data_IF_026087840859
#
_entry.id   IF_026087840859
#
_cell.length_a   1.000
_cell.length_b   1.000
_cell.length_c   1.000
_cell.angle_alpha   90.00
_cell.angle_beta   90.00
_cell.angle_gamma   90.00
#
_symmetry.space_group_name_H-M   'P 1'
#
loop_
_entity.id
_entity.type
_entity.pdbx_description
1 polymer ?
#
# COMPACT_ATOMS: atom_id res chain seq x y z
N UNK A 1 11.87 14.29 9.34
CA UNK A 1 11.67 14.22 8.14
C UNK A 1 11.79 14.65 6.90
N UNK A 2 11.74 14.07 5.55
CA UNK A 2 12.10 14.66 4.48
C UNK A 2 11.18 14.83 3.62
N UNK A 3 9.82 13.79 3.67
CA UNK A 3 8.99 14.40 3.49
C UNK A 3 7.82 13.44 4.59
N UNK A 4 6.78 13.97 4.39
CA UNK A 4 5.12 13.28 5.15
C UNK A 4 3.81 13.08 4.33
N UNK A 5 3.67 11.93 4.46
CA UNK A 5 2.22 11.23 3.89
C UNK A 5 1.27 11.00 4.67
N UNK A 6 -0.02 11.74 4.32
CA UNK A 6 -1.36 11.11 5.10
C UNK A 6 -1.78 10.04 4.48
N UNK A 7 -1.56 8.74 5.34
CA UNK A 7 -2.30 7.53 4.97
C UNK A 7 -3.36 6.53 5.57
N UNK A 8 -4.63 6.69 4.86
CA UNK A 8 -5.80 6.33 5.74
C UNK A 8 -5.88 4.81 6.09
N UNK A 9 -7.15 4.36 6.28
CA UNK A 9 -7.43 3.07 6.98
C UNK A 9 -9.07 3.32 7.00
N UNK A 10 -9.95 1.75 6.73
CA UNK A 10 -11.02 1.90 6.85
C UNK A 10 -12.16 2.90 6.55
N UNK A 11 -12.66 3.06 6.88
CA UNK A 11 -13.98 4.33 6.88
C UNK A 11 -14.93 3.48 5.58
N UNK A 12 -15.45 4.50 4.56
CA UNK A 12 -16.08 3.69 3.45
C UNK A 12 -16.17 4.23 2.00
N UNK A 13 -16.50 3.95 1.35
CA UNK A 13 -16.29 4.08 -0.79
C UNK A 13 -17.63 5.20 -1.12
N UNK A 14 -17.60 5.97 -1.86
CA UNK A 14 -18.42 6.94 -2.12
C UNK A 14 -18.56 6.85 -3.52
N UNK A 15 -19.57 6.80 -4.09
CA UNK A 15 -20.35 6.57 -5.69
C UNK A 15 -20.03 5.07 -6.17
N UNK A 16 -20.76 5.12 -7.17
CA UNK A 16 -21.03 3.56 -7.94
C UNK A 16 -20.59 3.63 -9.73
N UNK A 17 -19.66 5.08 -9.97
CA UNK A 17 -19.05 4.88 -10.80
C UNK A 17 -17.69 4.57 -11.17
N UNK A 18 -17.32 4.97 -12.32
CA UNK A 18 -15.57 4.45 -12.23
C UNK A 18 -14.64 4.84 -11.05
N UNK A 19 -15.49 6.25 -10.94
CA UNK A 19 -14.47 7.13 -9.88
C UNK A 19 -15.21 7.52 -8.62
N UNK A 20 -14.26 7.08 -7.80
CA UNK A 20 -15.01 6.70 -6.60
C UNK A 20 -14.30 7.48 -5.42
N UNK A 21 -14.71 7.66 -4.33
CA UNK A 21 -14.00 8.38 -3.40
C UNK A 21 -14.20 7.59 -2.27
N UNK A 22 -12.56 7.69 -1.29
CA UNK A 22 -13.07 6.42 -0.03
C UNK A 22 -13.04 7.81 0.85
N UNK A 23 -13.35 7.18 1.67
CA UNK A 23 -13.48 8.54 3.14
C UNK A 23 -12.52 7.35 4.00
N UNK A 24 -11.66 7.41 4.53
CA UNK A 24 -10.68 6.72 5.39
C UNK A 24 -11.39 7.31 6.70
N UNK A 25 -12.08 5.78 7.95
CA UNK A 25 -11.81 6.23 8.97
C UNK A 25 -10.97 6.77 10.53
N UNK A 26 -9.61 6.20 9.82
CA UNK A 26 -8.53 6.56 10.46
C UNK A 26 -7.40 7.10 9.37
N UNK A 27 -6.37 7.53 10.21
CA UNK A 27 -5.29 7.79 9.78
C UNK A 27 -4.08 8.26 10.14
N UNK A 28 -3.04 7.72 9.47
CA UNK A 28 -1.75 7.94 10.41
C UNK A 28 -0.50 8.56 9.21
N UNK A 29 -0.03 9.42 9.73
CA UNK A 29 1.18 10.09 9.02
C UNK A 29 2.41 9.09 9.19
N UNK A 30 2.62 8.87 7.49
CA UNK A 30 4.17 8.51 7.24
C UNK A 30 5.13 9.22 6.92
N UNK A 31 6.04 9.19 7.98
CA UNK A 31 7.39 10.64 7.82
C UNK A 31 8.25 9.56 7.22
N UNK A 32 9.38 10.04 6.51
CA UNK A 32 10.38 9.81 5.45
C UNK A 32 11.69 10.31 6.26
N UNK A 33 13.05 8.80 6.88
CA UNK A 33 13.75 9.12 6.87
C UNK A 33 14.75 8.77 5.96
N UNK A 34 15.85 9.37 5.28
CA UNK A 34 16.62 9.01 4.45
C UNK A 34 17.97 8.50 4.97
N UNK A 35 18.67 7.71 4.63
CA UNK A 35 20.00 7.19 4.71
C UNK A 35 20.99 7.28 3.91
N UNK A 36 21.85 7.79 3.46
CA UNK A 36 22.62 7.74 2.38
C UNK A 36 23.63 6.37 1.93
N UNK A 37 23.26 5.66 1.16
CA UNK A 37 24.32 4.92 0.72
C UNK A 37 25.32 4.91 -0.11
N UNK A 38 26.44 4.83 0.25
CA UNK A 38 27.35 5.52 -0.80
C UNK A 38 27.97 4.06 -1.48
N UNK A 39 28.23 4.34 -2.83
CA UNK A 39 28.71 3.10 -3.61
C UNK A 39 30.14 3.53 -3.89
N UNK A 40 30.50 2.32 -4.89
CA UNK A 40 31.69 2.42 -4.86
C UNK A 40 33.14 4.04 -5.23
N UNK A 41 33.83 4.20 -4.40
CA UNK A 41 34.54 5.57 -4.14
C UNK A 41 33.80 6.33 -4.17
N UNK A 42 32.62 6.74 -3.65
CA UNK A 42 31.86 8.46 -3.27
C UNK A 42 31.28 8.69 -4.58
N UNK A 43 30.86 8.18 -5.71
CA UNK A 43 30.78 8.53 -7.24
C UNK A 43 29.28 8.78 -7.30
N UNK A 44 28.41 7.65 -6.61
CA UNK A 44 27.01 7.50 -6.29
C UNK A 44 26.51 7.14 -5.23
N UNK A 45 25.21 7.94 -4.90
CA UNK A 45 25.20 7.59 -3.30
C UNK A 45 23.25 7.00 -3.73
N UNK A 46 23.15 5.84 -3.45
CA UNK A 46 21.74 5.93 -3.24
C UNK A 46 21.03 6.32 -1.88
N UNK A 47 19.47 6.06 -1.78
CA UNK A 47 19.05 6.61 -0.61
C UNK A 47 18.00 5.35 -0.21
N UNK A 48 18.55 4.97 1.05
CA UNK A 48 17.34 4.03 2.07
C UNK A 48 16.42 4.77 2.76
N UNK A 49 15.36 4.90 2.45
CA UNK A 49 14.33 5.11 3.14
C UNK A 49 13.57 4.37 3.52
N UNK A 50 13.66 4.88 5.00
CA UNK A 50 12.48 4.45 5.91
C UNK A 50 11.48 5.01 6.40
N UNK A 51 9.95 4.58 7.11
CA UNK A 51 8.99 5.65 7.09
C UNK A 51 8.99 5.34 8.36
N UNK A 52 8.31 6.43 9.32
CA UNK A 52 8.02 6.34 10.68
C UNK A 52 6.41 6.52 10.61
N UNK A 53 5.46 5.87 11.54
CA UNK A 53 4.47 6.49 11.81
C UNK A 53 4.06 7.56 12.87
N UNK A 54 3.40 8.43 12.48
CA UNK A 54 3.28 9.57 13.52
C UNK A 54 1.65 10.01 13.39
N UNK A 55 1.38 10.67 14.53
CA UNK A 55 0.17 10.94 14.86
C UNK A 55 -0.50 12.08 13.90
N UNK A 56 -1.67 11.98 13.42
CA UNK A 56 -1.77 13.49 12.30
C UNK A 56 -2.99 14.58 13.45
N UNK A 57 -2.74 14.15 14.70
CA UNK A 57 -2.92 15.53 15.20
C UNK A 57 -2.04 15.39 16.49
N UNK A 58 -1.57 17.04 17.09
CA UNK A 58 -0.82 17.77 17.94
C UNK A 58 -1.21 16.80 19.40
N UNK A 59 -0.13 16.58 20.10
CA UNK A 59 -0.08 16.23 21.61
C UNK A 59 -1.56 16.77 22.12
N UNK A 60 -2.18 15.99 23.11
CA UNK A 60 -3.85 16.57 23.60
C UNK A 60 -3.37 17.41 25.17
N UNK A 61 -2.50 18.84 25.10
CA UNK A 61 -2.16 19.25 26.23
C UNK A 61 -3.44 19.45 27.18
N UNK A 62 -4.50 19.60 26.92
CA UNK A 62 -5.37 19.94 27.60
C UNK A 62 -5.96 18.60 28.52
N UNK A 63 -6.36 17.30 27.82
CA UNK A 63 -5.97 16.35 28.81
C UNK A 63 -4.76 15.77 29.55
N UNK A 64 -3.91 15.80 28.98
CA UNK A 64 -2.30 16.05 30.09
C UNK A 64 -2.08 16.84 30.96
N UNK A 65 -3.31 18.68 31.05
CA UNK A 65 -3.26 18.75 32.12
C UNK A 65 -4.27 18.72 33.32
N UNK A 66 -5.43 18.07 32.57
CA UNK A 66 -6.21 17.04 33.21
C UNK A 66 -5.60 16.01 34.25
N UNK A 67 -4.53 15.39 33.94
CA UNK A 67 -4.26 14.34 34.68
C UNK A 67 -4.48 12.86 33.66
N UNK A 68 -5.11 13.21 33.00
CA UNK A 68 -5.38 11.90 32.02
C UNK A 68 -4.01 11.83 30.82
N UNK A 69 -3.08 11.17 31.57
CA UNK A 69 -1.59 11.50 30.94
C UNK A 69 -1.64 10.28 29.88
N UNK A 70 -2.53 8.81 30.00
CA UNK A 70 -2.37 7.66 29.11
C UNK A 70 -3.58 8.20 28.05
N UNK A 71 -4.19 8.85 28.32
CA UNK A 71 -5.29 9.08 26.89
C UNK A 71 -4.66 10.54 26.09
N UNK A 72 -4.16 11.22 26.51
CA UNK A 72 -3.15 12.38 26.31
C UNK A 72 -2.33 11.61 25.33
N UNK A 73 -1.31 10.38 25.52
CA UNK A 73 -0.51 10.40 24.41
C UNK A 73 -0.91 8.79 23.71
N UNK A 74 -2.49 8.46 23.76
CA UNK A 74 -2.72 7.27 22.94
C UNK A 74 -2.63 7.31 21.63
N UNK A 75 -2.66 8.72 21.13
CA UNK A 75 -2.88 9.22 19.73
C UNK A 75 -1.47 8.12 19.12
N UNK A 76 -0.48 9.37 19.76
CA UNK A 76 0.90 8.93 19.40
C UNK A 76 1.69 7.37 19.34
N UNK A 77 1.21 6.70 21.04
CA UNK A 77 1.23 5.44 20.68
C UNK A 77 1.02 4.61 19.48
N UNK A 78 -0.51 4.85 19.42
CA UNK A 78 -1.08 3.98 17.95
C UNK A 78 -0.38 4.35 16.70
N UNK A 79 0.06 5.36 16.56
CA UNK A 79 0.60 5.92 15.39
C UNK A 79 1.73 4.98 15.13
N UNK A 80 2.31 5.40 15.97
CA UNK A 80 3.91 4.64 16.02
C UNK A 80 4.04 2.79 15.94
N UNK A 81 2.98 2.42 16.73
CA UNK A 81 2.41 0.80 16.51
C UNK A 81 2.72 0.74 15.54
N UNK A 82 2.49 1.16 13.96
CA UNK A 82 2.28 0.30 12.66
C UNK A 82 3.74 0.22 12.08
N UNK A 83 4.67 0.98 12.72
CA UNK A 83 6.19 0.80 12.28
C UNK A 83 6.90 0.74 13.37
N UNK A 84 6.77 -0.39 14.48
CA UNK A 84 7.36 0.17 15.71
C UNK A 84 8.03 -1.50 15.53
N UNK A 85 7.68 -2.17 15.19
CA UNK A 85 7.98 -3.75 14.97
C UNK A 85 7.83 -4.43 13.45
N UNK A 86 8.59 -4.83 13.14
CA UNK A 86 8.56 -5.38 11.38
C UNK A 86 7.62 -6.92 11.74
N UNK A 87 7.08 -6.96 11.07
CA UNK A 87 6.46 -8.50 10.37
C UNK A 87 5.75 -8.73 12.07
N UNK A 88 4.80 -8.25 12.83
CA UNK A 88 4.03 -8.39 14.00
C UNK A 88 3.73 -9.65 14.28
N UNK A 89 3.41 -10.55 15.19
CA UNK A 89 2.67 -11.55 14.95
C UNK A 89 1.26 -11.77 14.48
N UNK A 90 0.94 -12.28 13.44
CA UNK A 90 -0.22 -12.38 13.06
C UNK A 90 -1.73 -13.77 14.06
N UNK A 91 -1.00 -14.36 14.72
CA UNK A 91 -1.98 -15.32 15.45
C UNK A 91 -3.32 -14.92 15.68
N UNK A 92 -3.22 -13.65 16.09
CA UNK A 92 -4.42 -13.45 16.35
C UNK A 92 -5.25 -12.54 15.27
N UNK A 93 -6.32 -11.93 15.28
CA UNK A 93 -7.46 -10.63 14.61
C UNK A 93 -6.33 -9.90 14.26
N UNK A 94 -6.30 -9.03 15.57
CA UNK A 94 -5.42 -8.14 16.03
C UNK A 94 -3.86 -7.71 15.10
N UNK A 95 -3.51 -8.52 15.37
CA UNK A 95 -2.27 -9.00 15.21
C UNK A 95 -2.09 -8.96 13.08
N UNK A 96 -3.41 -9.66 12.79
CA UNK A 96 -3.56 -9.72 10.95
C UNK A 96 -3.71 -8.39 11.05
N UNK A 97 -4.61 -7.67 11.51
CA UNK A 97 -5.10 -6.33 11.42
C UNK A 97 -3.91 -5.27 11.44
N UNK A 98 -2.98 -5.52 12.17
CA UNK A 98 -1.81 -4.53 12.60
C UNK A 98 -0.37 -5.01 11.31
N UNK A 99 -0.65 -6.37 10.65
CA UNK A 99 0.35 -6.40 10.03
C UNK A 99 -0.31 -6.57 8.32
N UNK A 100 -1.32 -6.28 8.10
CA UNK A 100 -2.03 -5.81 7.00
C UNK A 100 -2.26 -4.04 6.62
N UNK A 101 -2.39 -3.68 7.92
CA UNK A 101 -2.34 -1.76 8.24
C UNK A 101 -0.17 -1.87 8.02
N UNK A 102 0.46 -2.23 8.38
CA UNK A 102 1.92 -2.17 8.53
C UNK A 102 2.21 -2.36 6.87
N UNK A 103 1.43 -3.65 6.01
CA UNK A 103 2.45 -3.60 4.40
C UNK A 103 1.56 -2.43 4.19
N UNK A 104 0.45 -2.19 4.45
CA UNK A 104 -0.07 -0.89 3.48
C UNK A 104 0.30 0.43 3.85
N UNK A 105 0.90 0.69 4.72
CA UNK A 105 1.27 1.93 5.63
C UNK A 105 2.49 2.14 4.39
N UNK A 106 3.51 1.28 4.21
CA UNK A 106 4.90 1.43 3.74
C UNK A 106 4.71 1.35 2.59
N UNK A 107 4.09 0.35 1.58
CA UNK A 107 3.57 0.51 0.11
C UNK A 107 3.21 1.87 -0.25
N UNK A 108 1.98 2.28 0.62
CA UNK A 108 1.09 2.94 0.19
C UNK A 108 1.78 4.80 0.30
N UNK A 109 2.71 4.70 1.32
CA UNK A 109 4.21 6.23 1.59
C UNK A 109 4.80 6.12 0.19
N UNK A 110 5.36 5.05 -0.13
CA UNK A 110 6.45 4.44 -0.99
C UNK A 110 6.04 4.81 -2.28
N UNK A 111 4.45 4.31 -2.73
CA UNK A 111 3.63 4.96 -4.03
C UNK A 111 3.49 6.46 -4.10
N UNK A 112 3.08 7.02 -2.74
CA UNK A 112 2.92 8.78 -3.08
C UNK A 112 4.44 9.17 -3.35
N UNK A 113 5.24 8.45 -2.67
CA UNK A 113 6.62 9.60 -3.15
C UNK A 113 7.75 9.28 -4.65
N UNK A 114 7.28 7.68 -4.97
CA UNK A 114 7.46 7.43 -6.28
C UNK A 114 6.45 8.38 -7.35
N UNK A 115 5.37 8.78 -7.25
CA UNK A 115 4.38 9.42 -7.70
C UNK A 115 4.67 10.85 -7.68
N UNK A 116 4.80 11.71 -6.68
CA UNK A 116 5.39 13.01 -6.32
C UNK A 116 6.49 12.99 -7.01
N UNK A 117 7.87 12.12 -7.08
CA UNK A 117 8.69 12.57 -7.80
C UNK A 117 8.50 13.06 -8.96
N UNK A 118 7.91 11.64 -9.51
CA UNK A 118 7.56 11.36 -11.17
C UNK A 118 6.22 12.89 -11.80
N UNK A 119 5.84 13.46 -11.10
CA UNK A 119 5.29 13.96 -10.96
C UNK A 119 6.38 16.14 -11.16
N UNK A 120 7.33 15.56 -10.57
CA UNK A 120 8.05 16.84 -10.26
C UNK A 120 8.98 16.82 -11.61
N UNK A 121 8.96 15.88 -12.19
CA UNK A 121 9.85 15.70 -13.75
C UNK A 121 9.11 16.58 -14.83
N UNK A 122 7.52 17.10 -14.79
CA UNK A 122 6.61 17.34 -15.68
C UNK A 122 6.45 16.36 -16.46
N UNK A 123 6.83 15.10 -16.46
CA UNK A 123 6.75 14.19 -17.79
C UNK A 123 5.30 13.78 -17.66
N UNK A 124 4.07 14.14 -18.79
CA UNK A 124 3.10 13.16 -19.11
C UNK A 124 2.61 11.89 -18.11
N UNK A 125 1.69 11.79 -17.69
CA UNK A 125 1.42 10.07 -16.91
C UNK A 125 1.97 9.16 -17.86
N UNK A 126 1.16 9.18 -18.90
CA UNK A 126 1.50 8.28 -20.13
C UNK A 126 3.26 7.62 -19.83
N UNK A 127 4.30 8.34 -19.80
CA UNK A 127 5.29 8.06 -19.70
C UNK A 127 5.97 7.25 -18.76
N UNK A 128 5.10 7.30 -17.61
CA UNK A 128 5.58 7.05 -16.07
C UNK A 128 6.03 5.18 -16.14
N UNK A 129 5.59 4.27 -17.29
CA UNK A 129 6.53 3.21 -17.54
C UNK A 129 7.56 3.24 -18.15
N UNK A 130 8.15 4.47 -18.66
CA UNK A 130 9.39 4.71 -19.03
C UNK A 130 10.32 5.26 -18.07
N UNK A 131 9.98 5.95 -17.31
CA UNK A 131 10.71 6.74 -16.05
C UNK A 131 10.81 5.88 -14.88
N UNK A 132 10.01 5.05 -14.18
CA UNK A 132 9.81 4.21 -13.52
C UNK A 132 9.59 2.70 -13.04
N UNK A 133 10.69 2.00 -12.38
CA UNK A 133 10.39 0.27 -12.43
C UNK A 133 10.15 0.17 -10.49
N UNK A 134 9.37 0.03 -10.08
CA UNK A 134 9.29 -1.23 -8.87
C UNK A 134 9.10 -2.10 -8.83
N UNK A 135 10.62 -2.69 -7.80
CA UNK A 135 10.55 -3.95 -7.54
C UNK A 135 9.91 -4.57 -6.35
N UNK A 136 9.55 -5.65 -6.15
CA UNK A 136 7.97 -6.01 -4.91
C UNK A 136 9.32 -7.26 -4.85
N UNK A 137 9.53 -7.18 -3.10
CA UNK A 137 10.35 -8.52 -2.52
C UNK A 137 9.38 -8.82 -2.50
N UNK A 138 9.21 -10.44 -2.33
CA UNK A 138 8.26 -11.29 -1.35
C UNK A 138 6.22 -10.50 -2.02
N UNK A 139 5.35 -10.97 -0.77
CA UNK A 139 4.02 -10.48 -1.07
C UNK A 139 3.88 -9.24 -0.27
N UNK A 140 4.81 -9.26 0.57
CA UNK A 140 4.69 -8.09 1.45
C UNK A 140 4.02 -6.75 1.01
N UNK A 141 4.73 -6.14 -0.60
CA UNK A 141 4.12 -5.13 -0.86
C UNK A 141 3.47 -5.34 -2.27
N UNK A 142 2.79 -6.46 -1.85
CA UNK A 142 2.00 -7.13 -3.00
C UNK A 142 0.57 -5.80 -3.61
N UNK A 143 0.08 -5.39 -2.20
CA UNK A 143 -0.85 -4.15 -2.25
C UNK A 143 -0.19 -3.54 -3.09
N UNK A 144 1.00 -2.96 -3.53
CA UNK A 144 0.97 -1.72 -4.46
C UNK A 144 0.40 -1.74 -5.88
N UNK A 145 0.22 -2.97 -6.35
CA UNK A 145 -0.27 -3.02 -7.61
C UNK A 145 -2.00 -2.21 -7.48
N UNK A 146 -2.77 -2.67 -6.33
CA UNK A 146 -3.82 -1.78 -6.36
C UNK A 146 -3.56 -0.45 -5.74
N UNK A 147 -2.47 -0.12 -4.86
CA UNK A 147 -2.28 1.33 -4.51
C UNK A 147 -1.89 2.00 -5.48
N UNK A 148 -1.02 1.69 -6.76
CA UNK A 148 -1.05 2.24 -8.10
C UNK A 148 -1.63 2.77 -9.00
N UNK A 149 -2.21 1.31 -9.01
CA UNK A 149 -4.12 1.77 -9.91
C UNK A 149 -5.05 2.69 -9.20
N UNK A 150 -5.28 2.86 -7.79
CA UNK A 150 -5.75 3.72 -7.22
C UNK A 150 -5.49 5.27 -7.30
N UNK A 151 -4.26 5.53 -7.26
CA UNK A 151 -3.41 6.74 -7.58
C UNK A 151 -3.62 7.14 -8.69
N UNK A 152 -3.13 6.05 -10.07
CA UNK A 152 -3.50 6.59 -11.44
C UNK A 152 -4.80 7.52 -11.23
N UNK A 153 -5.93 6.19 -10.69
CA UNK A 153 -7.53 6.52 -11.18
C UNK A 153 -8.03 7.60 -10.35
N UNK A 154 -7.66 7.56 -8.88
CA UNK A 154 -7.98 9.09 -8.34
C UNK A 154 -8.03 10.29 -8.20
N UNK A 155 -6.69 9.99 -8.51
CA UNK A 155 -5.29 11.55 -8.43
C UNK A 155 -5.40 12.47 -9.84
N UNK A 156 -4.79 10.49 -10.50
CA UNK A 156 -4.17 11.49 -11.85
C UNK A 156 -5.40 10.95 -13.49
N UNK A 157 -6.70 10.78 -12.80
CA UNK A 157 -7.67 10.63 -13.82
C UNK A 157 -7.59 9.79 -14.87
N UNK A 158 -6.84 8.50 -14.88
CA UNK A 158 -6.96 7.93 -15.43
C UNK A 158 -8.06 6.29 -15.92
N UNK A 159 -8.07 6.12 -16.82
CA UNK A 159 -9.14 4.84 -16.71
C UNK A 159 -8.71 3.82 -15.85
N UNK A 160 -9.78 2.61 -15.77
CA UNK A 160 -9.11 1.54 -14.99
C UNK A 160 -8.12 0.81 -16.16
N UNK A 161 -8.74 0.70 -16.78
CA UNK A 161 -7.62 -0.55 -18.13
C UNK A 161 -6.77 0.07 -18.13
N UNK A 162 -6.24 1.49 -18.54
CA UNK A 162 -5.06 2.01 -18.40
C UNK A 162 -4.48 2.25 -17.24
N UNK A 163 -4.85 2.30 -15.82
CA UNK A 163 -4.38 2.24 -14.94
C UNK A 163 -4.02 0.95 -14.64
N UNK A 164 -4.38 -0.15 -14.87
CA UNK A 164 -3.95 -1.57 -14.72
C UNK A 164 -2.75 -2.05 -15.60
N UNK A 165 -2.96 -0.99 -17.46
CA UNK A 165 -1.81 -1.60 -18.05
C UNK A 165 -0.26 -0.95 -17.86
N UNK A 166 -0.78 0.12 -17.06
CA UNK A 166 0.47 1.01 -16.65
C UNK A 166 0.94 0.60 -15.02
N UNK A 167 0.49 -0.48 -14.65
CA UNK A 167 1.02 -0.93 -12.95
C UNK A 167 1.61 -2.26 -14.00
N UNK A 168 1.13 -3.32 -14.70
CA UNK A 168 2.19 -4.34 -15.15
C UNK A 168 3.35 -3.86 -15.68
N UNK A 169 3.35 -2.53 -16.47
CA UNK A 169 4.36 -2.22 -17.10
C UNK A 169 5.36 -1.64 -16.14
N UNK A 170 5.25 -1.27 -14.97
CA UNK A 170 6.15 -0.35 -13.97
C UNK A 170 6.09 -1.52 -12.78
N UNK A 171 5.47 -2.52 -12.47
CA UNK A 171 5.82 -3.56 -11.33
C UNK A 171 6.63 -4.64 -11.97
N UNK A 172 7.43 -5.09 -11.00
CA UNK A 172 8.24 -6.81 -11.33
C UNK A 172 8.16 -7.13 -9.63
N UNK A 173 8.03 -8.58 -9.64
CA UNK A 173 7.82 -8.73 -8.69
C UNK A 173 9.33 -10.33 -8.30
N UNK A 174 9.48 -10.59 -7.37
CA UNK A 174 10.13 -11.67 -7.02
C UNK A 174 9.90 -12.10 -5.40
N UNK A 175 9.57 -13.68 -5.54
CA UNK A 175 9.18 -14.10 -4.67
C UNK A 175 10.56 -14.83 -4.02
N UNK A 176 10.93 -15.19 -3.02
CA UNK A 176 11.83 -15.77 -2.35
C UNK A 176 11.90 -16.81 -1.53
N UNK A 177 10.56 -17.06 -1.67
CA UNK A 177 9.86 -18.38 -0.56
C UNK A 177 9.42 -19.43 -1.78
N UNK A 178 9.31 -20.85 -1.39
CA UNK A 178 8.90 -21.74 -1.68
C UNK A 178 7.72 -22.40 -0.65
N UNK A 179 7.88 -21.97 0.73
CA UNK A 179 6.64 -22.53 1.46
C UNK A 179 5.24 -21.88 1.48
N UNK A 180 4.79 -22.62 1.11
CA UNK A 180 3.13 -22.07 1.03
C UNK A 180 2.37 -21.37 2.35
N UNK A 181 2.88 -21.10 3.50
CA UNK A 181 2.62 -20.49 4.73
C UNK A 181 3.41 -19.25 4.82
N UNK A 182 4.57 -19.31 3.91
CA UNK A 182 4.95 -17.62 3.87
C UNK A 182 4.28 -16.92 2.81
N UNK A 183 3.33 -17.67 1.76
CA UNK A 183 2.61 -16.66 0.75
C UNK A 183 1.50 -16.58 1.20
N UNK A 184 1.61 -14.91 1.69
CA UNK A 184 0.26 -14.34 2.59
C UNK A 184 -0.74 -14.90 1.62
N UNK A 185 -2.34 -14.91 2.44
CA UNK A 185 -3.54 -14.52 2.89
C UNK A 185 -3.94 -13.76 3.30
N UNK A 186 -4.91 -12.51 2.94
CA UNK A 186 -5.64 -12.47 4.24
C UNK A 186 -7.42 -12.35 3.68
N UNK A 187 -8.36 -12.35 5.10
CA UNK A 187 -9.87 -12.68 4.43
C UNK A 187 -10.40 -11.37 3.95
N UNK A 188 -10.91 -11.49 2.70
CA UNK A 188 -11.85 -10.16 2.35
C UNK A 188 -12.35 -9.62 2.97
N UNK A 189 -12.95 -10.19 4.24
CA UNK A 189 -13.45 -9.24 5.09
C UNK A 189 -12.53 -8.60 5.64
N UNK A 190 -11.45 -9.12 6.50
CA UNK A 190 -10.34 -7.84 6.55
C UNK A 190 -9.81 -6.92 5.99
N UNK A 191 -9.63 -7.22 4.59
CA UNK A 191 -9.37 -6.14 3.84
C UNK A 191 -10.48 -5.31 3.17
N UNK A 192 -12.04 -5.59 3.06
CA UNK A 192 -12.89 -4.39 3.34
C UNK A 192 -12.94 -3.80 4.28
N UNK A 193 -12.85 -4.02 5.54
CA UNK A 193 -12.73 -3.67 6.89
C UNK A 193 -11.46 -2.16 7.04
N UNK A 194 -10.67 -2.64 6.63
CA UNK A 194 -9.57 -1.75 6.50
C UNK A 194 -9.02 -1.12 5.42
N UNK A 195 -9.22 -1.53 4.24
CA UNK A 195 -8.90 -0.79 2.94
C UNK A 195 -10.03 -1.54 1.91
N UNK A 196 -11.05 -0.72 2.12
CA UNK A 196 -11.88 -0.97 1.16
C UNK A 196 -11.88 -0.86 -0.35
N UNK A 197 -11.18 0.59 -0.50
CA UNK A 197 -11.20 1.03 -1.66
C UNK A 197 -9.98 0.07 -2.79
N UNK A 198 -9.22 -0.27 -1.61
CA UNK A 198 -8.52 -1.52 -2.60
C UNK A 198 -9.12 -2.78 -2.89
N UNK A 199 -9.83 -3.05 -2.05
CA UNK A 199 -10.18 -4.44 -2.24
C UNK A 199 -11.25 -4.10 -3.02
N UNK A 200 -12.31 -3.36 -3.57
CA UNK A 200 -12.98 -2.90 -4.59
C UNK A 200 -11.90 -2.89 -5.93
N UNK A 201 -10.63 -2.63 -5.74
CA UNK A 201 -9.65 -2.51 -6.90
C UNK A 201 -9.02 -4.08 -7.31
N UNK A 202 -8.99 -4.73 -6.09
CA UNK A 202 -8.37 -5.82 -6.55
C UNK A 202 -9.61 -6.66 -7.03
N UNK A 203 -10.89 -7.17 -6.93
CA UNK A 203 -11.74 -7.72 -7.20
C UNK A 203 -11.95 -7.52 -8.72
N UNK A 204 -11.83 -6.28 -9.24
CA UNK A 204 -11.48 -5.43 -10.80
C UNK A 204 -10.36 -6.13 -11.37
N UNK A 205 -9.11 -6.23 -10.69
CA UNK A 205 -7.90 -6.47 -11.36
C UNK A 205 -8.30 -7.74 -11.47
N UNK A 206 -8.58 -8.31 -10.77
CA UNK A 206 -8.71 -10.22 -10.81
C UNK A 206 -9.82 -10.36 -11.88
N UNK A 207 -11.09 -9.54 -11.96
CA UNK A 207 -12.06 -9.65 -13.11
C UNK A 207 -11.46 -9.56 -14.35
N UNK A 208 -10.40 -8.44 -14.44
CA UNK A 208 -9.73 -8.25 -15.72
C UNK A 208 -8.77 -8.84 -16.18
N UNK A 209 -7.74 -9.65 -15.16
CA UNK A 209 -7.33 -10.63 -15.45
C UNK A 209 -7.92 -12.10 -15.81
N UNK A 210 -8.91 -11.94 -15.60
CA UNK A 210 -9.70 -13.37 -15.36
C UNK A 210 -10.28 -13.27 -17.10
N UNK A 211 -10.61 -12.11 -17.82
CA UNK A 211 -10.93 -11.61 -18.99
C UNK A 211 -10.28 -11.99 -20.22
N UNK A 212 -8.80 -11.63 -19.42
CA UNK A 212 -7.86 -11.63 -20.63
C UNK A 212 -7.14 -13.32 -20.62
N UNK A 213 -7.30 -14.33 -19.69
CA UNK A 213 -6.85 -15.61 -19.51
C UNK A 213 -8.61 -16.39 -19.52
N UNK A 214 -8.92 -16.57 -20.50
CA UNK A 214 -10.66 -17.53 -20.64
C UNK A 214 -10.30 -18.77 -20.61
N UNK A 215 -9.10 -19.29 -21.00
CA UNK A 215 -9.21 -20.99 -20.29
C UNK A 215 -8.79 -21.29 -19.33
N UNK A 216 -7.98 -20.38 -18.22
CA UNK A 216 -8.27 -20.70 -16.72
C UNK A 216 -8.43 -19.80 -16.24
N UNK A 217 -9.27 -18.91 -16.05
CA UNK A 217 -9.85 -18.38 -15.24
C UNK A 217 -9.99 -18.33 -13.63
N UNK A 218 -10.14 -19.02 -13.25
CA UNK A 218 -10.13 -19.76 -12.07
C UNK A 218 -9.23 -19.97 -11.19
N UNK A 219 -8.28 -20.51 -11.94
CA UNK A 219 -6.56 -20.79 -11.58
C UNK A 219 -5.70 -19.74 -11.59
N UNK A 220 -6.46 -18.76 -11.84
CA UNK A 220 -5.84 -17.27 -12.00
C UNK A 220 -6.09 -16.49 -10.85
N UNK A 221 -7.08 -16.98 -10.37
CA UNK A 221 -7.71 -15.75 -9.40
C UNK A 221 -6.93 -15.53 -8.42
N UNK A 222 -6.49 -14.37 -7.90
CA UNK A 222 -6.15 -14.02 -6.45
C UNK A 222 -7.33 -13.81 -5.52
N UNK A 223 -8.72 -14.26 -5.54
CA UNK A 223 -9.68 -14.31 -4.97
C UNK A 223 -10.13 -15.28 -4.64
N UNK A 224 -9.88 -16.17 -3.84
CA UNK A 224 -10.48 -17.57 -4.25
C UNK A 224 -10.60 -17.46 -2.69
N UNK A 225 -11.70 -18.87 -2.04
CA UNK A 225 -12.14 -19.26 -0.57
C UNK A 225 -12.41 -18.44 0.43
N UNK A 226 -13.24 -17.04 0.11
CA UNK A 226 -12.95 -16.00 1.41
C UNK A 226 -11.78 -15.20 1.12
N UNK A 227 -10.53 -15.48 0.96
CA UNK A 227 -9.58 -14.72 0.79
C UNK A 227 -9.03 -14.22 -0.38
N UNK A 228 -8.27 -13.13 -0.15
CA UNK A 228 -7.11 -12.56 -1.29
C UNK A 228 -5.70 -13.13 -0.72
N UNK A 229 -5.18 -13.95 -2.22
CA UNK A 229 -3.69 -14.54 -1.99
C UNK A 229 -3.19 -13.13 -2.91
N UNK A 230 -1.84 -13.15 -2.13
CA UNK A 230 -1.20 -11.54 -2.24
C UNK A 230 0.16 -11.96 -3.23
N UNK A 231 0.51 -13.15 -3.17
CA UNK A 231 1.68 -14.21 -3.89
C UNK A 231 0.66 -14.10 -6.00
N UNK A 232 -0.29 -14.07 -5.80
CA UNK A 232 -1.12 -13.95 -7.12
C UNK A 232 -1.52 -13.20 -7.31
N UNK A 233 -2.03 -12.13 -6.54
CA UNK A 233 -1.91 -10.67 -6.64
C UNK A 233 -1.08 -9.99 -7.24
N UNK A 234 0.40 -10.58 -6.39
CA UNK A 234 1.50 -9.69 -7.03
C UNK A 234 1.78 -9.93 -8.63
N UNK A 235 1.52 -11.29 -9.27
CA UNK A 235 1.88 -11.73 -9.93
C UNK A 235 1.15 -11.37 -11.25
N UNK A 236 -0.11 -11.06 -11.19
CA UNK A 236 -1.46 -10.47 -12.04
C UNK A 236 -1.13 -8.92 -12.51
N UNK A 237 -0.44 -8.70 -10.95
CA UNK A 237 -0.16 -6.88 -11.59
C UNK A 237 1.65 -6.58 -11.77
N UNK A 238 2.37 -7.55 -12.02
CA UNK A 238 3.47 -7.53 -12.72
C UNK A 238 3.81 -8.09 -13.82
N UNK A 239 5.23 -7.08 -14.52
CA UNK A 239 5.29 -7.37 -15.48
C UNK A 239 6.91 -8.63 -16.27
#
# INVERSE_FOLDING_TARGET
PEVAYEIGFGGWIEGDGPKKIWHPAESVIAAAYDTPVVGWRGRWANTLRLWSGKPTHDFDLERFNRGEYVAAGAAESLARTISRVLYPDDSTEAGKELRLKQEYFFTAASVRDIMRRFASEGDPIAKLPERVAIQMNDTHPSIAGAELVRVLIDDFGQTFDDAADMAVRVLNYTNHTLLPEALEAWSEGLFRKILPRHMDLIERIDDHHKRRNPSRPWELSAIHHGQVHMGTLAFMQSG
#
